data_IF_395012690126
#
_entry.id   IF_395012690126
#
_cell.length_a   1.000
_cell.length_b   1.000
_cell.length_c   1.000
_cell.angle_alpha   90.00
_cell.angle_beta   90.00
_cell.angle_gamma   90.00
#
_symmetry.space_group_name_H-M   'P 1'
#
loop_
_entity.id
_entity.type
_entity.pdbx_description
1 polymer ?
#
# COMPACT_ATOMS: atom_id res chain seq x y z
N UNK A 1 -12.90 -22.60 29.26
CA UNK A 1 -13.67 -21.88 30.31
C UNK A 1 -14.20 -20.75 28.94
N UNK A 2 -16.00 -20.27 30.00
CA UNK A 2 -16.87 -19.76 29.31
C UNK A 2 -16.80 -18.73 30.07
N UNK A 3 -17.06 -17.54 28.97
CA UNK A 3 -17.72 -15.97 29.59
C UNK A 3 -16.83 -14.69 28.41
N UNK A 4 -16.71 -14.32 27.53
CA UNK A 4 -16.84 -13.23 26.84
C UNK A 4 -18.29 -12.91 26.06
N UNK A 5 -18.81 -11.51 27.16
CA UNK A 5 -19.96 -11.39 26.57
C UNK A 5 -19.90 -10.49 25.74
N UNK A 6 -21.04 -10.82 24.81
CA UNK A 6 -21.65 -10.59 23.55
C UNK A 6 -21.20 -9.38 23.11
N UNK A 7 -21.08 -8.24 24.10
CA UNK A 7 -21.07 -6.61 23.72
C UNK A 7 -19.03 -6.50 23.48
N UNK A 8 -18.75 -7.23 24.48
CA UNK A 8 -16.81 -7.74 24.40
C UNK A 8 -16.18 -8.34 23.35
N UNK A 9 -16.91 -9.22 23.30
CA UNK A 9 -16.59 -9.57 21.57
C UNK A 9 -16.69 -8.99 20.56
N UNK A 10 -17.80 -8.05 20.56
CA UNK A 10 -18.09 -7.50 19.21
C UNK A 10 -16.63 -6.15 19.59
N UNK A 11 -16.52 -5.47 20.46
CA UNK A 11 -15.03 -4.30 20.93
C UNK A 11 -13.95 -5.41 20.30
N UNK A 12 -13.73 -6.41 20.55
CA UNK A 12 -12.19 -6.91 20.46
C UNK A 12 -12.29 -7.45 18.67
N UNK A 13 -13.11 -7.86 18.53
CA UNK A 13 -13.32 -7.94 16.60
C UNK A 13 -13.14 -6.29 15.80
N UNK A 14 -13.59 -5.00 16.51
CA UNK A 14 -13.47 -3.66 16.33
C UNK A 14 -11.83 -3.61 16.07
N UNK A 15 -11.55 -3.04 17.59
CA UNK A 15 -10.26 -3.33 17.47
C UNK A 15 -9.01 -4.15 17.12
N UNK A 16 -9.01 -5.37 16.64
CA UNK A 16 -8.63 -5.88 15.61
C UNK A 16 -8.54 -5.42 14.08
N UNK A 17 -10.07 -5.17 13.75
CA UNK A 17 -10.17 -4.50 12.51
C UNK A 17 -9.25 -3.50 12.13
N UNK A 18 -9.53 -2.48 13.71
CA UNK A 18 -9.12 -1.12 13.09
C UNK A 18 -7.22 -1.27 13.10
N UNK A 19 -6.30 -2.25 13.78
CA UNK A 19 -5.16 -2.70 13.65
C UNK A 19 -4.94 -3.21 12.57
N UNK A 20 -5.18 -4.39 11.75
CA UNK A 20 -4.91 -4.59 10.73
C UNK A 20 -5.43 -3.44 9.84
N UNK A 21 -6.28 -2.69 9.90
CA UNK A 21 -6.62 -1.29 9.20
C UNK A 21 -5.29 -0.28 9.25
N UNK A 22 -4.64 -0.30 9.75
CA UNK A 22 -3.66 0.83 10.40
C UNK A 22 -2.63 -0.14 9.71
N UNK A 23 -1.85 -1.30 10.13
CA UNK A 23 -1.03 -1.76 9.33
C UNK A 23 -0.89 -2.18 8.14
N UNK A 24 -2.28 -2.11 7.79
CA UNK A 24 -2.36 -2.00 6.04
C UNK A 24 -1.89 -0.88 5.16
N UNK A 25 -2.85 0.15 6.21
CA UNK A 25 -2.43 1.67 5.91
C UNK A 25 -1.22 2.17 5.48
N UNK A 26 -0.06 1.62 6.74
CA UNK A 26 1.68 2.03 6.66
C UNK A 26 2.04 0.62 5.69
N UNK A 27 1.68 -0.13 5.13
CA UNK A 27 2.11 -1.13 4.78
C UNK A 27 3.13 -2.56 5.20
N UNK A 28 2.92 -2.50 6.96
CA UNK A 28 3.26 -3.41 7.19
C UNK A 28 3.04 -4.64 7.80
N UNK A 29 3.17 -5.72 7.74
CA UNK A 29 2.73 -6.55 8.33
C UNK A 29 1.87 -7.04 9.40
N UNK A 30 1.29 -7.37 9.70
CA UNK A 30 0.32 -8.25 11.08
C UNK A 30 1.17 -9.08 11.58
N UNK A 31 2.04 -8.87 12.97
CA UNK A 31 2.13 -9.23 13.89
C UNK A 31 1.08 -9.91 15.06
N UNK A 32 1.26 -11.40 14.86
CA UNK A 32 0.06 -11.99 15.78
C UNK A 32 0.21 -11.17 17.31
N UNK A 33 1.65 -11.12 17.71
CA UNK A 33 2.10 -11.19 19.24
C UNK A 33 1.70 -9.14 19.47
N UNK A 34 2.52 -8.43 18.64
CA UNK A 34 1.26 -6.96 18.35
C UNK A 34 0.16 -7.13 18.03
N UNK A 35 -0.76 -7.64 17.54
CA UNK A 35 -2.09 -8.08 17.82
C UNK A 35 -2.00 -7.98 18.78
N UNK A 36 -2.24 -8.95 19.36
CA UNK A 36 -2.50 -9.87 20.57
C UNK A 36 -2.04 -8.93 21.80
N UNK A 37 -1.10 -7.98 22.01
CA UNK A 37 -0.93 -6.88 22.85
C UNK A 37 -1.75 -5.78 22.48
N UNK A 38 -2.20 -5.23 21.27
CA UNK A 38 -3.27 -3.89 21.01
C UNK A 38 -4.51 -4.77 21.72
N UNK A 39 -4.63 -6.23 21.37
CA UNK A 39 -6.25 -6.29 21.84
C UNK A 39 -6.40 -6.22 23.28
N UNK A 40 -5.43 -6.44 24.09
CA UNK A 40 -5.46 -6.75 25.31
C UNK A 40 -3.97 -7.07 25.91
N UNK A 41 -3.99 -5.43 26.35
CA UNK A 41 -2.50 -5.20 27.34
C UNK A 41 -2.40 -5.49 28.64
N UNK A 42 -3.18 -6.16 28.89
CA UNK A 42 -2.94 -6.82 30.32
C UNK A 42 -2.91 -7.95 30.21
N UNK A 43 -3.19 -8.83 28.99
CA UNK A 43 -3.09 -10.19 28.90
C UNK A 43 -2.34 -10.31 27.20
N UNK A 44 -0.90 -10.17 27.00
CA UNK A 44 -0.83 -9.64 25.64
C UNK A 44 -0.88 -11.27 25.35
N UNK A 45 -0.49 -12.35 25.74
CA UNK A 45 -0.59 -13.67 25.07
C UNK A 45 -1.80 -14.36 24.97
N UNK A 46 -3.30 -13.95 25.23
CA UNK A 46 -4.34 -14.83 25.57
C UNK A 46 -4.86 -14.55 24.19
N UNK A 47 -4.80 -13.71 23.06
CA UNK A 47 -5.07 -13.77 21.82
C UNK A 47 -4.23 -14.38 20.99
N UNK A 48 -3.25 -14.47 21.15
CA UNK A 48 -2.50 -15.52 20.49
C UNK A 48 -2.21 -17.31 20.51
N UNK A 49 -2.39 -17.29 21.79
CA UNK A 49 -2.75 -18.97 22.47
C UNK A 49 -4.37 -19.16 21.82
N UNK A 50 -5.50 -18.49 21.95
CA UNK A 50 -6.51 -18.98 21.10
C UNK A 50 -6.43 -18.79 19.78
N UNK A 51 -5.54 -17.94 19.22
CA UNK A 51 -5.62 -17.90 17.84
C UNK A 51 -4.49 -19.12 17.50
N UNK A 52 -3.57 -19.80 17.64
CA UNK A 52 -3.02 -21.26 17.75
C UNK A 52 -3.72 -22.10 17.78
N UNK A 53 -4.64 -22.34 19.00
CA UNK A 53 -5.90 -23.40 19.20
C UNK A 53 -6.70 -23.87 18.04
N UNK A 54 -6.96 -22.13 17.41
CA UNK A 54 -8.74 -22.10 16.99
C UNK A 54 -8.07 -22.20 15.21
N UNK A 55 -7.06 -21.68 14.95
CA UNK A 55 -6.45 -21.36 13.64
C UNK A 55 -5.29 -22.01 12.92
N UNK A 56 -4.83 -22.28 11.79
CA UNK A 56 -3.35 -22.64 10.97
C UNK A 56 -2.68 -20.89 11.25
N UNK A 57 -2.46 -20.91 12.07
CA UNK A 57 -1.36 -19.78 12.38
C UNK A 57 -0.37 -19.84 11.54
N UNK A 58 0.28 -19.04 10.30
CA UNK A 58 1.65 -19.23 9.69
C UNK A 58 3.10 -19.41 10.32
N UNK A 59 3.64 -20.04 10.86
CA UNK A 59 4.63 -20.70 11.23
C UNK A 59 5.73 -19.63 11.64
N UNK A 60 5.88 -18.60 11.03
CA UNK A 60 6.42 -17.31 11.26
C UNK A 60 5.62 -16.30 12.17
N UNK A 61 4.47 -16.47 12.45
CA UNK A 61 3.86 -15.77 13.78
C UNK A 61 3.34 -14.27 13.04
N UNK A 62 3.54 -13.92 11.48
CA UNK A 62 3.37 -12.87 10.95
C UNK A 62 2.43 -12.98 9.93
N UNK A 63 0.84 -12.43 10.12
CA UNK A 63 0.07 -12.59 8.85
C UNK A 63 0.52 -11.05 8.04
N UNK A 64 0.01 -11.41 6.84
CA UNK A 64 0.25 -10.32 5.85
C UNK A 64 -0.62 -10.23 5.27
N UNK A 65 -1.35 -8.90 5.53
CA UNK A 65 -2.72 -8.63 5.31
C UNK A 65 -2.59 -7.94 3.74
N UNK A 66 -3.52 -8.88 2.59
CA UNK A 66 -3.41 -9.80 1.99
C UNK A 66 -2.25 -8.06 0.78
N UNK A 67 -0.79 -9.28 0.52
CA UNK A 67 -0.27 -8.23 -0.02
C UNK A 67 -0.14 -8.33 -1.53
N UNK A 68 -1.09 -9.45 -2.08
CA UNK A 68 -1.33 -9.43 -3.43
C UNK A 68 -1.85 -7.94 -4.06
N UNK A 69 -2.46 -6.75 -3.54
CA UNK A 69 -2.14 -5.60 -3.73
C UNK A 69 -1.09 -4.64 -2.99
N UNK A 70 -0.26 -4.79 -2.61
CA UNK A 70 1.36 -5.09 -2.29
C UNK A 70 1.67 -5.15 -3.74
N UNK A 71 1.30 -4.60 -5.20
CA UNK A 71 1.92 -4.87 -6.44
C UNK A 71 2.64 -4.11 -5.88
N UNK A 72 4.34 -4.56 -6.50
CA UNK A 72 5.61 -3.76 -6.43
C UNK A 72 4.98 -3.01 -7.29
N UNK A 73 4.87 -1.49 -7.39
CA UNK A 73 5.19 -0.08 -8.20
C UNK A 73 6.11 -0.32 -9.02
N UNK A 74 5.42 -1.56 -10.74
CA UNK A 74 6.70 -1.65 -11.23
C UNK A 74 6.94 -0.59 -11.80
N UNK A 75 8.19 0.09 -11.60
CA UNK A 75 9.03 1.03 -12.12
C UNK A 75 8.95 1.25 -13.62
N UNK A 76 8.72 1.46 -14.30
CA UNK A 76 9.02 1.80 -15.90
C UNK A 76 9.43 3.34 -16.35
N UNK A 77 11.08 2.80 -16.85
CA UNK A 77 11.88 3.54 -16.77
C UNK A 77 12.80 3.54 -18.36
N UNK A 78 13.32 4.37 -18.77
CA UNK A 78 14.01 4.24 -20.36
C UNK A 78 14.89 5.16 -20.34
N UNK A 79 15.96 5.47 -20.63
CA UNK A 79 16.89 6.40 -21.13
C UNK A 79 17.76 6.24 -22.57
N UNK A 80 17.34 7.68 -23.14
CA UNK A 80 18.34 7.53 -24.47
C UNK A 80 18.05 8.75 -25.05
N UNK A 81 18.55 8.75 -26.34
CA UNK A 81 18.74 10.76 -27.04
C UNK A 81 18.60 11.74 -26.24
N UNK A 82 19.15 11.71 -25.06
CA UNK A 82 19.34 12.81 -24.13
C UNK A 82 17.63 13.29 -23.15
N UNK A 83 16.95 11.97 -23.48
CA UNK A 83 15.80 12.10 -22.77
C UNK A 83 16.17 10.70 -21.36
N UNK A 84 15.24 11.36 -20.32
CA UNK A 84 14.96 10.01 -19.68
C UNK A 84 13.89 10.05 -19.19
N UNK A 85 12.90 9.13 -18.86
CA UNK A 85 11.10 9.13 -18.38
C UNK A 85 11.80 7.75 -17.26
N UNK A 86 10.73 7.92 -16.22
CA UNK A 86 10.75 7.11 -15.25
C UNK A 86 9.24 7.07 -14.12
N UNK A 87 8.25 6.23 -14.53
CA UNK A 87 7.39 6.65 -13.81
C UNK A 87 6.90 4.92 -12.89
N UNK A 88 5.62 5.25 -12.10
CA UNK A 88 5.24 3.99 -11.90
C UNK A 88 4.04 3.45 -12.72
N UNK A 89 4.27 2.16 -13.18
CA UNK A 89 3.16 0.97 -13.90
C UNK A 89 1.93 1.67 -13.48
N UNK A 90 1.42 1.88 -12.44
CA UNK A 90 0.07 1.95 -11.94
C UNK A 90 -0.20 3.24 -12.75
N UNK A 91 0.18 4.03 -13.40
CA UNK A 91 -0.52 5.79 -13.98
C UNK A 91 -0.72 5.13 -15.58
N UNK A 92 0.11 4.20 -15.89
CA UNK A 92 -0.50 3.45 -17.22
C UNK A 92 -1.82 3.63 -17.64
N UNK A 93 -2.16 3.87 -18.87
CA UNK A 93 -3.36 3.91 -18.84
C UNK A 93 -4.30 5.07 -17.78
N UNK A 94 -3.95 6.08 -16.74
CA UNK A 94 -4.50 6.88 -16.02
C UNK A 94 -3.98 8.24 -16.33
N UNK A 95 -2.88 8.18 -16.29
CA UNK A 95 -1.90 9.27 -16.86
C UNK A 95 -0.62 9.14 -17.55
N UNK A 96 -0.68 8.28 -18.11
CA UNK A 96 0.64 7.78 -18.81
C UNK A 96 -0.25 7.08 -20.06
N UNK A 97 0.15 7.09 -21.20
CA UNK A 97 -0.46 6.41 -22.06
C UNK A 97 0.39 6.21 -23.33
N UNK A 98 0.47 5.05 -23.71
CA UNK A 98 1.46 4.63 -24.73
C UNK A 98 0.33 4.19 -25.68
N UNK A 99 1.14 4.83 -27.23
CA UNK A 99 0.44 4.44 -28.24
C UNK A 99 1.32 3.71 -29.48
N UNK A 100 0.68 1.95 -29.38
CA UNK A 100 1.95 1.06 -30.63
C UNK A 100 2.02 1.75 -31.38
N UNK A 101 1.06 2.59 -32.25
CA UNK A 101 0.84 2.53 -33.18
C UNK A 101 1.70 3.50 -34.17
N UNK A 102 1.59 4.60 -33.13
CA UNK A 102 2.63 5.55 -33.95
C UNK A 102 4.17 6.13 -32.33
N UNK A 103 4.22 5.04 -31.48
CA UNK A 103 5.36 4.56 -30.71
C UNK A 103 5.58 6.07 -29.84
N UNK A 104 3.90 6.33 -29.65
CA UNK A 104 4.40 8.04 -28.99
C UNK A 104 3.72 7.51 -27.29
N UNK A 105 4.46 8.45 -26.59
CA UNK A 105 4.23 8.26 -24.96
C UNK A 105 3.27 9.69 -24.38
N UNK A 106 2.30 9.40 -24.09
CA UNK A 106 1.15 10.91 -23.51
C UNK A 106 1.24 10.87 -22.31
N UNK A 107 1.69 11.91 -21.56
CA UNK A 107 1.27 12.00 -20.22
C UNK A 107 0.30 13.80 -19.70
N UNK A 108 -0.65 12.75 -19.64
CA UNK A 108 -1.73 14.25 -19.54
C UNK A 108 -1.72 14.85 -17.78
N UNK A 109 -0.81 14.14 -16.99
CA UNK A 109 -0.95 14.66 -15.63
C UNK A 109 0.57 15.23 -15.13
N UNK A 110 1.13 16.06 -16.00
CA UNK A 110 2.77 16.89 -15.76
C UNK A 110 2.97 17.59 -14.11
N UNK A 111 3.95 17.03 -13.74
CA UNK A 111 3.96 17.63 -12.16
C UNK A 111 4.18 19.04 -12.60
N UNK A 112 4.05 19.89 -11.43
CA UNK A 112 3.88 21.38 -11.59
C UNK A 112 5.22 22.19 -11.73
N UNK A 113 6.58 21.36 -11.25
CA UNK A 113 7.42 22.00 -11.72
C UNK A 113 8.31 22.22 -13.01
N UNK A 114 7.89 20.80 -13.52
CA UNK A 114 7.95 21.06 -15.48
C UNK A 114 7.16 21.17 -16.02
N UNK A 115 6.02 21.21 -15.71
CA UNK A 115 4.77 22.25 -16.34
C UNK A 115 5.45 23.77 -16.50
N UNK A 116 5.61 24.63 -15.30
CA UNK A 116 6.08 25.91 -14.83
C UNK A 116 7.60 25.90 -16.06
N UNK A 117 8.30 25.07 -15.78
CA UNK A 117 9.45 24.86 -16.67
C UNK A 117 9.31 25.28 -18.37
N UNK A 118 8.55 24.55 -18.21
CA UNK A 118 7.88 24.09 -19.97
C UNK A 118 7.57 25.44 -20.27
N UNK A 119 6.85 26.01 -19.85
CA UNK A 119 5.94 26.98 -19.77
C UNK A 119 6.70 28.14 -20.35
N UNK A 120 7.67 28.57 -18.99
CA UNK A 120 8.73 29.83 -19.46
C UNK A 120 9.59 29.45 -20.33
N UNK A 121 10.32 28.31 -20.86
CA UNK A 121 10.94 27.88 -22.15
C UNK A 121 9.93 28.21 -23.47
N UNK A 122 8.78 28.01 -23.38
CA UNK A 122 8.12 28.08 -24.90
C UNK A 122 7.53 29.76 -24.81
N UNK A 123 7.42 30.56 -23.67
CA UNK A 123 7.16 31.85 -23.80
C UNK A 123 8.46 32.96 -24.15
N UNK A 124 9.55 32.49 -23.61
CA UNK A 124 11.18 32.93 -24.10
C UNK A 124 11.49 32.78 -25.67
N UNK A 125 10.65 31.72 -26.16
CA UNK A 125 10.85 31.23 -27.64
C UNK A 125 9.87 31.95 -28.28
N UNK A 126 8.68 32.73 -27.85
CA UNK A 126 8.03 33.14 -29.17
C UNK A 126 8.32 35.24 -28.84
N UNK A 127 9.26 35.28 -28.41
CA UNK A 127 9.98 37.04 -28.10
C UNK A 127 10.82 36.87 -29.19
#
# INVERSE_FOLDING_TARGET
AKNSEPEKAGEVRAKAYEFCKDQHALGEPVEIEALSGYLDENQPERFKEFASQNAELPESGVLHPDHRKVKKLVRIAGSGGGMSVSFSSDLVNQAVYYDRDNDALTITRLPKALREQLQRYLETREE
#
